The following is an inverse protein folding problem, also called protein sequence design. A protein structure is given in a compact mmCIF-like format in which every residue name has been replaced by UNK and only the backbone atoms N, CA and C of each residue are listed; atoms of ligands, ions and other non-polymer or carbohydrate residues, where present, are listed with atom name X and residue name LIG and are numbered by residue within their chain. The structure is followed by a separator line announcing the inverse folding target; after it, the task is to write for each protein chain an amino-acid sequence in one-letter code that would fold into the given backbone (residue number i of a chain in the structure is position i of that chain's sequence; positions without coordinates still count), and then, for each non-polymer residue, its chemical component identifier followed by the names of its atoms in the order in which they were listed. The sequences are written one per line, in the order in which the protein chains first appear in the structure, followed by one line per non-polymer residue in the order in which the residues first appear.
data_IF_202078387422
#
_entry.id   IF_202078387422
#
_cell.length_a   1.000
_cell.length_b   1.000
_cell.length_c   1.000
_cell.angle_alpha   90.00
_cell.angle_beta   90.00
_cell.angle_gamma   90.00
#
_symmetry.space_group_name_H-M   'P 1'
#
loop_
_entity.id
_entity.type
_entity.pdbx_description
1 polymer ?
#
# COMPACT_ATOMS: atom_id res chain seq x y z
N UNK A 1 -5.35 -7.93 -5.07
CA UNK A 1 -6.24 -8.34 -3.56
C UNK A 1 -7.66 -8.16 -3.37
N UNK A 2 -8.56 -8.86 -3.41
CA UNK A 2 -10.05 -8.87 -2.65
C UNK A 2 -9.78 -8.45 -1.44
N UNK A 3 -10.15 -7.67 -0.65
CA UNK A 3 -10.04 -7.87 0.84
C UNK A 3 -11.35 -6.76 1.43
N UNK A 4 -11.77 -7.49 3.10
CA UNK A 4 -12.46 -6.53 3.30
C UNK A 4 -11.87 -5.23 4.71
N UNK A 5 -12.56 -4.39 4.58
CA UNK A 5 -11.90 -2.81 5.17
C UNK A 5 -13.27 -2.18 6.04
N UNK A 6 -12.70 -1.43 6.98
CA UNK A 6 -13.07 -0.45 7.65
C UNK A 6 -12.83 0.96 7.37
N UNK A 7 -13.59 1.85 6.61
CA UNK A 7 -13.23 3.10 6.53
C UNK A 7 -13.35 3.80 7.97
N UNK A 8 -12.01 4.61 7.99
CA UNK A 8 -11.82 4.95 9.49
C UNK A 8 -12.69 6.51 9.50
N UNK A 9 -13.07 7.18 8.02
CA UNK A 9 -13.87 8.18 8.34
C UNK A 9 -15.57 7.81 8.75
N UNK A 10 -16.13 6.40 8.16
CA UNK A 10 -16.92 6.57 8.14
C UNK A 10 -17.94 5.09 8.89
N UNK A 11 -16.71 4.44 9.85
CA UNK A 11 -17.07 3.10 10.12
C UNK A 11 -17.87 2.28 9.12
N UNK A 12 -18.25 2.34 7.78
CA UNK A 12 -18.59 1.60 6.92
C UNK A 12 -17.58 0.62 6.75
N UNK A 13 -17.84 -0.99 6.66
CA UNK A 13 -17.54 -1.98 6.14
C UNK A 13 -17.83 -2.36 4.67
N UNK A 14 -17.02 -2.20 4.10
CA UNK A 14 -16.60 -2.81 2.91
C UNK A 14 -15.54 -3.58 1.99
N UNK A 15 -15.98 -4.38 0.59
CA UNK A 15 -15.31 -5.29 0.47
C UNK A 15 -14.58 -4.25 -1.07
N UNK A 16 -13.50 -4.56 -1.47
CA UNK A 16 -12.75 -3.85 -2.04
C UNK A 16 -11.39 -4.71 -3.01
N UNK A 17 -11.57 -4.12 -4.04
CA UNK A 17 -9.87 -4.11 -4.53
C UNK A 17 -9.07 -3.27 -4.25
N UNK A 18 -7.95 -3.69 -4.09
CA UNK A 18 -6.53 -2.96 -4.05
C UNK A 18 -5.22 -4.01 -5.15
N UNK A 19 -4.20 -2.58 -5.39
CA UNK A 19 -3.15 -3.17 -5.93
C UNK A 19 -2.10 -3.50 -5.05
N UNK A 20 -0.96 -4.16 -5.35
CA UNK A 20 0.47 -3.62 -5.03
C UNK A 20 0.74 -2.32 -5.61
N UNK A 21 1.55 -1.75 -4.27
CA UNK A 21 2.14 -0.25 -4.43
C UNK A 21 3.85 -0.28 -4.27
N UNK A 22 4.53 0.56 -5.34
CA UNK A 22 5.60 0.22 -5.11
C UNK A 22 6.35 1.52 -4.00
N UNK A 23 7.05 1.46 -3.20
CA UNK A 23 7.40 2.07 -2.54
C UNK A 23 9.23 2.28 -2.34
N UNK A 24 9.72 3.39 -2.30
CA UNK A 24 10.94 3.82 -2.37
C UNK A 24 11.52 3.91 -1.16
N UNK A 25 12.56 3.08 -1.31
CA UNK A 25 12.81 2.81 0.32
C UNK A 25 13.98 3.64 1.20
N UNK A 26 15.29 4.23 0.04
CA UNK A 26 16.43 4.67 0.54
C UNK A 26 15.68 6.38 0.01
N UNK A 27 15.90 6.48 -1.10
CA UNK A 27 16.13 7.58 -2.21
C UNK A 27 14.39 7.78 -2.21
N UNK A 28 13.23 8.66 -1.18
CA UNK A 28 12.26 8.79 -1.56
C UNK A 28 11.68 9.69 -2.71
N UNK A 29 10.57 9.35 -3.69
CA UNK A 29 10.64 10.01 -5.26
C UNK A 29 10.57 11.45 -4.93
N UNK A 30 9.89 11.91 -3.97
CA UNK A 30 9.94 13.44 -3.80
C UNK A 30 11.13 14.30 -3.79
N UNK A 31 12.13 13.52 -3.16
CA UNK A 31 13.19 13.79 -3.47
C UNK A 31 13.98 13.95 -4.32
N UNK A 32 14.33 12.91 -5.02
CA UNK A 32 14.71 12.12 -6.81
C UNK A 32 16.17 12.21 -6.21
N UNK A 33 16.81 11.75 -7.24
CA UNK A 33 18.51 11.54 -7.79
C UNK A 33 18.57 10.70 -8.32
N UNK A 34 19.98 10.37 -7.99
CA UNK A 34 20.67 9.38 -8.39
C UNK A 34 20.35 7.94 -8.13
N UNK A 35 20.11 7.11 -8.89
CA UNK A 35 19.48 5.69 -8.44
C UNK A 35 18.20 5.88 -7.57
N UNK A 36 17.15 6.65 -7.93
CA UNK A 36 15.50 7.21 -7.15
C UNK A 36 15.47 6.01 -7.67
N UNK A 37 14.72 5.33 -9.19
CA UNK A 37 14.44 4.53 -9.94
C UNK A 37 15.06 3.29 -10.13
N UNK A 38 16.09 2.88 -9.11
CA UNK A 38 16.96 1.50 -9.29
C UNK A 38 15.66 0.61 -8.64
N UNK A 39 15.92 -0.44 -9.14
CA UNK A 39 15.16 -1.91 -8.71
C UNK A 39 15.10 -1.89 -6.95
N UNK A 40 16.60 -1.69 -6.99
CA UNK A 40 17.23 -1.55 -5.51
C UNK A 40 16.40 -1.02 -4.06
N UNK A 41 16.49 0.14 -4.85
CA UNK A 41 15.56 1.24 -4.24
C UNK A 41 13.56 1.19 -3.85
N UNK A 42 13.44 -0.19 -4.84
CA UNK A 42 11.87 -0.19 -4.92
C UNK A 42 11.47 -1.26 -4.18
N UNK A 43 10.54 -1.03 -2.82
CA UNK A 43 9.81 -2.41 -2.16
C UNK A 43 8.09 -2.43 -2.87
N UNK A 44 7.92 -3.77 -3.32
CA UNK A 44 6.20 -3.82 -3.67
C UNK A 44 5.78 -4.08 -2.37
N UNK A 45 4.89 -3.31 -1.72
CA UNK A 45 3.93 -3.03 -0.74
C UNK A 45 2.79 -3.56 -0.88
N UNK A 46 1.77 -4.10 0.20
CA UNK A 46 0.60 -3.81 0.35
C UNK A 46 0.43 -2.19 0.79
N UNK A 47 -1.06 -1.60 0.50
CA UNK A 47 -1.41 -0.40 0.86
C UNK A 47 -0.91 -0.02 2.45
N UNK A 48 -1.11 -1.01 3.52
CA UNK A 48 -1.22 -1.09 5.02
C UNK A 48 -0.25 -0.92 4.90
N UNK A 49 0.99 -1.75 4.45
CA UNK A 49 2.35 -1.87 4.44
C UNK A 49 3.08 -0.60 4.50
N UNK A 50 2.92 0.16 2.92
CA UNK A 50 3.27 1.38 2.28
C UNK A 50 3.14 2.80 3.31
N UNK A 51 1.79 2.85 3.85
CA UNK A 51 1.21 3.38 4.89
C UNK A 51 2.16 3.33 6.38
N UNK A 52 2.46 2.16 6.53
CA UNK A 52 3.52 1.97 7.76
C UNK A 52 4.89 2.74 7.66
N UNK A 53 4.92 2.61 6.29
CA UNK A 53 6.64 2.87 5.93
C UNK A 53 6.75 4.61 5.99
N UNK A 54 5.67 4.93 5.07
CA UNK A 54 5.48 6.42 4.55
C UNK A 54 4.62 7.21 5.08
N UNK A 55 4.71 7.93 6.02
CA UNK A 55 4.40 9.11 6.50
C UNK A 55 3.33 9.97 6.07
N UNK A 56 3.48 10.04 4.59
CA UNK A 56 2.36 10.59 3.54
C UNK A 56 1.38 9.88 2.78
N UNK A 57 1.85 8.64 3.13
CA UNK A 57 0.51 7.65 2.46
C UNK A 57 -0.40 6.99 3.44
N UNK A 58 -1.66 7.44 2.88
CA UNK A 58 -2.89 6.32 3.70
C UNK A 58 -4.14 6.20 3.12
N UNK A 59 -3.88 4.71 3.30
CA UNK A 59 -5.01 4.36 2.66
C UNK A 59 -6.78 4.69 3.30
N UNK A 60 -6.56 4.89 3.97
CA UNK A 60 -7.87 5.87 4.69
C UNK A 60 -9.21 4.59 5.52
N UNK A 61 -8.83 3.20 5.43
CA UNK A 61 -9.51 2.40 5.42
C UNK A 61 -8.09 1.45 6.43
N UNK A 62 -9.30 0.67 7.68
CA UNK A 62 -8.55 -0.40 8.30
C UNK A 62 -8.56 -1.75 7.66
N UNK A 63 -7.56 -2.78 7.30
CA UNK A 63 -8.05 -3.80 6.53
C UNK A 63 -8.15 -5.00 8.26
N UNK A 64 -9.91 -5.57 7.64
CA UNK A 64 -9.82 -6.61 8.13
C UNK A 64 -9.86 -8.37 8.16
N UNK A 65 -9.97 -8.22 6.91
CA UNK A 65 -9.21 -9.83 6.56
C UNK A 65 -9.13 -9.60 4.85
N UNK A 66 -7.85 -10.49 4.50
CA UNK A 66 -8.14 -10.68 2.85
C UNK A 66 -9.05 -11.65 2.15
N UNK A 67 -9.97 -11.30 1.48
CA UNK A 67 -10.78 -12.59 1.05
C UNK A 67 -9.88 -13.18 -0.11
N UNK A 68 -9.08 -12.56 -0.88
CA UNK A 68 -8.18 -13.44 -2.43
C UNK A 68 -7.05 -12.50 -2.48
N UNK A 69 -6.34 -13.42 -1.63
CA UNK A 69 -4.70 -12.71 -2.27
C UNK A 69 -3.89 -12.25 -3.37
N UNK A 70 -2.58 -12.00 -3.70
CA UNK A 70 -2.29 -11.46 -4.56
C UNK A 70 -1.66 -12.60 -5.64
N UNK A 71 -2.15 -13.68 -5.28
CA UNK A 71 -1.53 -14.87 -5.56
C UNK A 71 -2.22 -16.06 -6.35
N UNK A 72 -3.61 -15.55 -5.80
CA UNK A 72 -4.44 -16.28 -5.99
C UNK A 72 -5.41 -16.12 -7.48
N UNK A 73 -5.75 -16.62 -8.59
CA UNK A 73 -6.25 -16.13 -9.89
C UNK A 73 -7.90 -16.44 -9.96
#
# INVERSE_FOLDING_TARGET
MTVEVISRKTDKISIREYTLELHHNDIPQRVGGAGVHDSSNLLALNPWEHEAADQFRHVGSDLIRVIKGVDVW
#
